data_IF_862661417285
#
_entry.id   IF_862661417285
#
_cell.length_a   1.000
_cell.length_b   1.000
_cell.length_c   1.000
_cell.angle_alpha   90.00
_cell.angle_beta   90.00
_cell.angle_gamma   90.00
#
_symmetry.space_group_name_H-M   'P 1'
#
loop_
_entity.id
_entity.type
_entity.pdbx_description
1 polymer ?
#
# COMPACT_ATOMS: atom_id res chain seq x y z
N UNK A 1 -17.22 -4.79 -0.57
CA UNK A 1 -15.97 -5.06 -0.81
C UNK A 1 -16.22 -5.69 -1.97
N UNK A 2 -15.64 -6.04 -3.19
CA UNK A 2 -15.59 -6.23 -4.35
C UNK A 2 -15.14 -7.54 -3.93
N UNK A 3 -15.08 -9.46 -4.13
CA UNK A 3 -15.11 -10.58 -3.83
C UNK A 3 -13.46 -10.78 -4.37
N UNK A 4 -12.89 -9.90 -5.28
CA UNK A 4 -11.35 -10.36 -5.82
C UNK A 4 -10.66 -9.46 -4.65
N UNK A 5 -11.05 -8.96 -3.99
CA UNK A 5 -9.79 -7.89 -2.35
C UNK A 5 -9.79 -8.90 -1.88
N UNK A 6 -10.72 -9.85 -1.25
CA UNK A 6 -10.83 -10.88 -0.04
C UNK A 6 -9.57 -11.76 -0.60
N UNK A 7 -9.92 -12.26 -1.87
CA UNK A 7 -8.94 -13.45 -2.59
C UNK A 7 -7.22 -13.04 -2.34
N UNK A 8 -6.82 -11.68 -2.80
CA UNK A 8 -5.72 -11.17 -2.61
C UNK A 8 -5.33 -11.18 -1.15
N UNK A 9 -6.13 -11.05 -0.06
CA UNK A 9 -5.95 -10.75 0.95
C UNK A 9 -5.72 -12.09 1.68
N UNK A 10 -6.15 -13.31 1.14
CA UNK A 10 -6.11 -14.51 1.46
C UNK A 10 -4.81 -15.18 1.12
N UNK A 11 -4.39 -14.75 -0.46
CA UNK A 11 -2.90 -14.97 -0.98
C UNK A 11 -1.77 -14.11 0.16
N UNK A 12 -2.23 -13.13 -0.12
CA UNK A 12 -0.90 -12.37 0.56
C UNK A 12 -0.83 -12.86 1.90
N UNK A 13 -1.59 -12.95 2.70
CA UNK A 13 -1.56 -13.88 4.43
C UNK A 13 -0.60 -15.52 4.58
N UNK A 14 -1.34 -16.23 3.17
CA UNK A 14 -0.35 -17.04 2.92
C UNK A 14 0.69 -17.22 2.40
N UNK A 15 1.07 -16.12 1.55
CA UNK A 15 2.70 -15.91 1.45
C UNK A 15 3.55 -14.83 2.68
N UNK A 16 2.48 -14.71 3.75
CA UNK A 16 3.38 -14.27 4.84
C UNK A 16 3.73 -12.61 4.36
N UNK A 17 3.08 -12.07 3.55
CA UNK A 17 3.48 -10.63 3.10
C UNK A 17 3.81 -9.81 3.86
N UNK A 18 3.34 -9.73 4.90
CA UNK A 18 2.93 -8.49 5.97
C UNK A 18 4.77 -8.86 6.68
N UNK A 19 5.61 -9.46 6.52
CA UNK A 19 6.92 -9.97 6.92
C UNK A 19 8.02 -10.02 5.92
N UNK A 20 7.72 -9.69 4.54
CA UNK A 20 8.48 -9.84 3.64
C UNK A 20 9.60 -8.61 4.20
N UNK A 21 10.55 -8.53 3.52
CA UNK A 21 11.66 -7.66 3.85
C UNK A 21 11.25 -6.57 3.34
N UNK A 22 10.44 -6.61 1.82
CA UNK A 22 10.57 -5.22 0.56
C UNK A 22 9.28 -4.40 1.51
N UNK A 23 8.52 -5.27 2.44
CA UNK A 23 7.08 -4.64 2.85
C UNK A 23 7.39 -3.77 3.77
N UNK A 24 8.67 -4.58 4.95
CA UNK A 24 8.68 -4.04 5.93
C UNK A 24 10.36 -2.60 5.93
N UNK A 25 10.77 -2.84 4.86
CA UNK A 25 11.97 -1.88 4.29
C UNK A 25 10.98 -0.34 3.96
N UNK A 26 9.53 -0.65 2.73
CA UNK A 26 8.71 0.09 2.57
C UNK A 26 8.26 1.06 3.66
N UNK A 27 7.42 0.76 5.00
CA UNK A 27 7.32 1.41 5.76
C UNK A 27 8.24 1.32 7.09
N UNK A 28 10.07 1.49 6.42
CA UNK A 28 10.46 1.90 8.20
C UNK A 28 10.53 1.05 9.11
N UNK A 29 9.83 -0.14 8.98
CA UNK A 29 9.94 -0.99 10.17
C UNK A 29 11.32 -1.65 10.79
N UNK A 30 11.79 -1.34 11.76
CA UNK A 30 12.49 -2.00 12.90
C UNK A 30 11.97 -3.58 13.38
N UNK A 31 13.04 -4.47 14.03
CA UNK A 31 12.40 -4.87 15.02
C UNK A 31 11.90 -4.58 16.21
N UNK A 32 11.11 -4.70 17.10
CA UNK A 32 10.40 -4.07 18.43
C UNK A 32 10.47 -5.27 19.16
N UNK A 33 10.87 -5.35 20.98
CA UNK A 33 10.97 -5.80 21.86
C UNK A 33 9.46 -6.53 22.22
N UNK A 34 8.35 -5.43 22.40
CA UNK A 34 7.13 -5.44 22.62
C UNK A 34 5.64 -5.35 22.00
N UNK A 35 6.17 -5.08 20.40
CA UNK A 35 5.46 -5.12 19.64
C UNK A 35 5.78 -6.18 18.49
N UNK A 36 6.77 -6.75 18.35
CA UNK A 36 7.55 -7.13 17.32
C UNK A 36 8.18 -6.54 16.38
N UNK A 37 7.43 -5.40 16.03
CA UNK A 37 7.76 -4.29 14.85
C UNK A 37 7.24 -2.74 15.00
N UNK A 38 8.52 -1.96 14.91
CA UNK A 38 7.75 -0.43 14.93
C UNK A 38 8.15 0.04 13.73
N UNK A 39 7.44 1.00 13.19
CA UNK A 39 8.41 1.71 12.27
C UNK A 39 8.76 2.85 12.83
N UNK A 40 10.24 3.02 12.10
CA UNK A 40 10.65 4.86 12.15
C UNK A 40 10.32 6.21 11.83
N UNK A 41 8.83 5.54 11.28
CA UNK A 41 7.85 6.87 10.58
C UNK A 41 6.86 7.15 11.45
N UNK A 42 7.41 8.16 11.78
CA UNK A 42 5.93 8.89 13.49
C UNK A 42 5.20 9.34 12.87
N UNK A 43 4.64 10.02 11.29
CA UNK A 43 3.59 10.56 10.81
C UNK A 43 2.28 9.63 10.66
N UNK A 44 1.26 9.75 11.83
CA UNK A 44 -0.19 9.15 11.13
C UNK A 44 -0.56 9.08 9.86
N UNK A 45 -0.25 10.51 9.21
CA UNK A 45 -0.47 10.29 7.70
C UNK A 45 -0.27 9.37 6.82
N UNK A 46 1.21 8.70 7.25
CA UNK A 46 1.78 7.90 6.46
C UNK A 46 1.39 6.35 6.74
N UNK A 47 0.50 6.38 7.39
CA UNK A 47 -0.15 4.89 7.42
C UNK A 47 -1.25 4.72 7.19
N UNK A 48 -2.39 3.88 6.48
CA UNK A 48 -4.04 3.80 6.23
C UNK A 48 -4.58 2.88 7.34
N UNK A 49 -3.96 1.76 8.16
CA UNK A 49 -4.24 1.83 9.13
C UNK A 49 -4.04 2.22 10.60
N UNK A 50 -5.23 2.50 12.02
CA UNK A 50 -5.21 3.12 12.96
C UNK A 50 -3.55 2.86 13.45
N UNK A 51 -3.61 1.38 13.62
CA UNK A 51 -2.31 0.91 14.26
C UNK A 51 -1.01 0.51 13.41
N UNK A 52 -1.06 1.48 12.24
CA UNK A 52 -0.20 0.77 11.04
C UNK A 52 1.08 1.27 11.40
N UNK A 53 1.46 2.02 12.11
CA UNK A 53 2.89 2.13 12.52
C UNK A 53 4.12 0.89 13.24
N UNK A 54 2.80 -0.22 13.88
CA UNK A 54 3.51 -0.73 14.93
C UNK A 54 2.93 -2.41 14.51
N UNK A 55 1.37 -2.57 13.40
CA UNK A 55 0.95 -3.39 12.91
C UNK A 55 0.84 -3.68 11.40
N UNK A 56 2.40 -4.45 10.69
CA UNK A 56 2.72 -4.53 9.56
C UNK A 56 1.18 -5.45 8.53
N UNK A 57 1.04 -6.19 9.40
CA UNK A 57 0.01 -6.52 8.72
C UNK A 57 -1.30 -6.04 8.59
N UNK A 58 -1.93 -5.20 9.21
CA UNK A 58 -3.10 -3.94 9.07
C UNK A 58 -2.74 -3.16 8.23
N UNK A 59 -1.15 -2.47 8.30
CA UNK A 59 -1.26 -2.08 7.05
C UNK A 59 -1.08 -2.31 5.71
N UNK A 60 -0.50 -3.56 5.56
CA UNK A 60 -0.65 -4.36 4.44
C UNK A 60 -2.24 -4.19 3.99
N UNK A 61 -3.15 -4.99 4.81
CA UNK A 61 -4.58 -5.39 4.11
C UNK A 61 -5.25 -4.09 4.06
N UNK A 62 -5.10 -2.74 4.47
CA UNK A 62 -5.60 -1.38 4.87
C UNK A 62 -4.69 -1.01 3.31
N UNK A 63 -3.73 -0.89 2.85
CA UNK A 63 -2.73 -0.28 1.79
C UNK A 63 -3.41 -1.38 0.56
N UNK A 64 -3.72 -2.67 0.59
CA UNK A 64 -3.68 -3.45 -0.16
C UNK A 64 -5.76 -2.96 -1.14
N UNK A 65 -6.43 -2.97 -0.12
CA UNK A 65 -7.76 -2.42 -0.07
C UNK A 65 -8.21 -1.26 -0.27
N UNK A 66 -6.93 -0.41 -0.19
CA UNK A 66 -7.49 1.20 -0.68
C UNK A 66 -7.25 1.51 -1.88
N UNK A 67 -6.39 0.70 -2.23
CA UNK A 67 -6.02 0.69 -4.04
C UNK A 67 -7.67 0.48 -4.53
N UNK A 68 -8.11 -0.28 -4.25
CA UNK A 68 -9.83 -0.29 -4.79
C UNK A 68 -10.77 0.53 -4.54
N UNK A 69 -10.37 1.74 -3.96
CA UNK A 69 -11.27 2.49 -3.64
C UNK A 69 -11.83 3.19 -5.17
N UNK A 70 -12.50 3.77 -4.68
CA UNK A 70 -13.53 5.17 -5.90
C UNK A 70 -12.83 6.27 -5.90
N UNK A 71 -11.87 6.45 -6.97
CA UNK A 71 -11.12 7.62 -7.43
C UNK A 71 -12.54 9.04 -7.20
N UNK A 72 -11.75 9.73 -6.52
CA UNK A 72 -12.88 10.76 -6.28
C UNK A 72 -11.93 11.99 -7.36
N UNK A 73 -13.13 12.03 -8.64
CA UNK A 73 -12.50 12.92 -9.73
C UNK A 73 -12.26 14.56 -9.65
N UNK A 74 -12.69 14.68 -7.92
CA UNK A 74 -11.88 16.29 -7.85
C UNK A 74 -10.71 16.33 -7.19
N UNK A 75 -10.36 15.37 -6.44
CA UNK A 75 -8.70 14.77 -6.38
C UNK A 75 -7.49 13.85 -6.88
N UNK A 76 -7.41 13.44 -7.77
CA UNK A 76 -7.15 12.37 -8.07
C UNK A 76 -5.51 12.05 -7.22
N UNK A 77 -4.83 13.25 -7.17
CA UNK A 77 -3.76 12.98 -6.16
C UNK A 77 -3.71 12.49 -4.87
N UNK A 78 -4.76 12.67 -4.26
CA UNK A 78 -5.03 11.93 -2.86
C UNK A 78 -5.30 10.60 -2.94
N UNK A 79 -5.80 9.98 -3.80
CA UNK A 79 -5.89 8.53 -3.93
C UNK A 79 -4.90 7.79 -3.88
N UNK A 80 -4.81 6.72 -2.86
CA UNK A 80 -3.72 5.81 -2.60
C UNK A 80 -2.81 5.47 -3.48
N UNK A 81 -3.48 4.71 -4.94
CA UNK A 81 -2.42 4.36 -6.10
C UNK A 81 -1.47 5.67 -6.44
N UNK A 82 -1.43 7.35 -6.11
CA UNK A 82 -0.69 8.07 -6.35
C UNK A 82 0.42 8.41 -5.02
N UNK A 83 -0.36 8.12 -3.59
CA UNK A 83 -0.13 8.39 -2.31
C UNK A 83 0.94 7.43 -2.28
N UNK A 84 1.08 6.26 -2.71
CA UNK A 84 1.76 4.99 -2.65
C UNK A 84 2.06 4.27 -3.19
N UNK A 85 3.18 4.62 -4.68
CA UNK A 85 3.13 4.21 -6.03
C UNK A 85 4.22 2.92 -6.01
N UNK A 86 4.89 3.11 -4.52
CA UNK A 86 6.28 1.98 -4.41
C UNK A 86 5.27 1.04 -3.87
N UNK A 87 4.30 1.14 -3.03
CA UNK A 87 3.52 -0.36 -2.05
C UNK A 87 2.41 -0.39 -2.68
N UNK A 88 1.90 -0.19 -4.72
CA UNK A 88 1.31 -0.89 -5.13
C UNK A 88 2.15 -1.06 -6.36
N UNK A 89 3.25 -0.78 -6.96
CA UNK A 89 4.41 -1.66 -7.54
C UNK A 89 4.92 -3.26 -6.55
N UNK A 90 5.01 -3.12 -5.41
CA UNK A 90 5.54 -4.22 -4.97
C UNK A 90 3.68 -4.61 -4.70
N UNK A 91 2.99 -5.05 -4.52
CA UNK A 91 1.64 -5.37 -4.59
C UNK A 91 1.44 -6.52 -5.70
N UNK A 92 1.82 -5.49 -7.32
CA UNK A 92 1.66 -5.89 -8.63
C UNK A 92 2.66 -7.13 -8.84
N UNK A 93 3.96 -6.81 -8.10
CA UNK A 93 4.93 -8.01 -8.24
C UNK A 93 4.64 -9.65 -7.35
N UNK A 94 3.99 -9.22 -6.09
CA UNK A 94 3.83 -10.52 -5.27
C UNK A 94 2.62 -10.87 -5.48
N UNK A 95 1.32 -10.47 -5.86
CA UNK A 95 0.38 -11.25 -6.23
C UNK A 95 -0.38 -11.03 -7.92
N UNK A 96 -1.57 -12.04 -7.76
CA UNK A 96 -2.07 -11.46 -9.30
C UNK A 96 -2.99 -10.44 -9.50
N UNK A 97 -2.73 -8.87 -9.28
CA UNK A 97 -3.74 -7.86 -9.53
C UNK A 97 -4.33 -7.67 -10.37
N UNK A 98 -5.84 -8.15 -10.98
CA UNK A 98 -6.12 -8.07 -11.97
C UNK A 98 -6.24 -6.48 -12.90
N UNK A 99 -5.71 -6.13 -13.52
CA UNK A 99 -5.84 -4.82 -13.58
C UNK A 99 -6.78 -4.35 -14.08
N UNK A 100 -8.06 -4.55 -14.49
CA UNK A 100 -9.36 -4.65 -14.69
C UNK A 100 -10.03 -4.13 -13.39
N UNK A 101 -9.18 -4.54 -12.14
CA UNK A 101 -10.49 -4.26 -10.64
C UNK A 101 -9.86 -3.03 -10.25
N UNK A 102 -8.24 -2.47 -10.82
CA UNK A 102 -7.91 -1.47 -10.34
C UNK A 102 -8.73 -0.22 -11.06
N UNK A 103 -8.99 0.52 -10.10
CA UNK A 103 -9.81 1.98 -10.51
C UNK A 103 -8.43 2.77 -11.82
N UNK A 104 -8.92 3.12 -12.65
CA UNK A 104 -7.27 4.13 -13.86
C UNK A 104 -7.19 5.39 -12.73
N UNK A 105 -6.02 5.74 -12.43
CA UNK A 105 -5.80 6.56 -11.80
C UNK A 105 -4.79 7.38 -12.51
N UNK A 106 -5.40 8.67 -13.15
CA UNK A 106 -4.12 9.77 -13.34
C UNK A 106 -3.78 10.34 -12.23
N UNK A 107 -2.27 10.45 -11.86
CA UNK A 107 -1.21 10.76 -10.48
C UNK A 107 -0.72 11.92 -11.12
N UNK A 108 -1.76 12.78 -11.68
CA UNK A 108 -0.64 14.14 -12.54
C UNK A 108 0.59 14.88 -11.23
N UNK A 109 0.86 14.52 -10.28
CA UNK A 109 1.62 15.55 -9.60
C UNK A 109 3.22 14.38 -9.87
N UNK A 110 2.65 12.62 -9.81
CA UNK A 110 4.03 11.69 -9.68
C UNK A 110 4.45 11.93 -10.80
N UNK A 111 3.31 11.95 -12.16
CA UNK A 111 3.94 12.46 -13.99
C UNK A 111 4.74 13.64 -13.70
N UNK A 112 4.52 14.48 -13.38
CA UNK A 112 5.27 16.05 -13.23
C UNK A 112 6.54 15.81 -12.65
N UNK A 113 6.69 14.68 -11.64
CA UNK A 113 7.99 14.09 -11.12
C UNK A 113 8.29 13.34 -11.63
N UNK A 114 8.03 12.23 -12.29
CA UNK A 114 9.06 11.90 -13.43
C UNK A 114 9.37 12.21 -14.53
N UNK A 115 8.83 13.23 -15.32
CA UNK A 115 9.10 13.66 -16.60
C UNK A 115 10.57 14.92 -16.04
N UNK A 116 10.34 15.49 -15.33
CA UNK A 116 11.58 16.32 -14.48
C UNK A 116 13.12 15.37 -14.67
N UNK A 117 12.75 14.31 -14.87
CA UNK A 117 14.00 13.83 -14.74
C UNK A 117 14.64 13.41 -16.54
N UNK A 118 14.09 14.02 -17.10
CA UNK A 118 14.70 13.85 -18.62
C UNK A 118 15.48 15.03 -19.30
#
# INVERSE_FOLDING_TARGET
MAPAVAGMLAEAKTKQLSKHPVWLKLLGYRGDSVTGYKSSIVSQEFFIAEDGNTNPQAELEASLKSFFEVVDAANNNVHPQCRFPARLYWFRSMLDVPENLLPEVRCERLEDWADFEN
#
